data_IF_155674383025
#
_entry.id   IF_155674383025
#
_cell.length_a   1.000
_cell.length_b   1.000
_cell.length_c   1.000
_cell.angle_alpha   90.00
_cell.angle_beta   90.00
_cell.angle_gamma   90.00
#
_symmetry.space_group_name_H-M   'P 1'
#
loop_
_entity.id
_entity.type
_entity.pdbx_description
1 polymer ?
2 polymer ?
3 non-polymer ?
4 non-polymer ?
5 water ?
#
# COMPACT_ATOMS: atom_id res chain seq x y z
N UNK A 1 16.23 -5.13 -9.42
CA UNK A 1 15.15 -4.45 -8.62
C UNK A 1 14.94 -5.20 -7.32
N UNK A 2 15.99 -5.55 -6.59
CA UNK A 2 15.79 -6.50 -5.51
C UNK A 2 16.18 -5.91 -4.18
N UNK A 3 15.30 -6.09 -3.21
CA UNK A 3 15.57 -5.71 -1.85
C UNK A 3 16.41 -6.78 -1.18
N UNK A 4 17.51 -6.37 -0.57
CA UNK A 4 18.43 -7.36 -0.03
C UNK A 4 18.28 -7.39 1.47
N UNK A 5 17.87 -8.55 1.97
CA UNK A 5 17.77 -8.74 3.38
C UNK A 5 18.06 -10.19 3.69
N UNK A 6 18.69 -10.43 4.83
CA UNK A 6 18.97 -11.80 5.22
C UNK A 6 18.06 -12.23 6.37
N UNK A 7 16.95 -11.50 6.57
CA UNK A 7 16.01 -11.82 7.65
C UNK A 7 15.54 -13.26 7.51
N UNK A 8 15.37 -13.93 8.64
CA UNK A 8 14.80 -15.27 8.65
C UNK A 8 13.31 -15.20 8.47
N UNK A 9 12.75 -16.29 7.99
CA UNK A 9 11.32 -16.35 7.81
C UNK A 9 10.88 -17.78 7.80
N UNK A 10 9.61 -17.98 8.12
CA UNK A 10 8.98 -19.26 8.00
C UNK A 10 8.48 -19.34 6.57
N UNK A 11 8.73 -20.45 5.91
CA UNK A 11 8.34 -20.55 4.52
C UNK A 11 6.88 -20.89 4.51
N UNK A 12 6.14 -20.30 3.58
CA UNK A 12 4.72 -20.62 3.40
C UNK A 12 4.54 -21.18 2.01
N UNK A 13 5.30 -22.21 1.66
CA UNK A 13 5.28 -22.63 0.25
C UNK A 13 3.93 -23.26 -0.10
N UNK A 14 3.20 -23.72 0.94
CA UNK A 14 1.85 -24.31 0.73
C UNK A 14 0.81 -23.31 0.28
N UNK A 15 1.13 -22.01 0.31
CA UNK A 15 0.22 -21.01 -0.21
C UNK A 15 0.24 -20.93 -1.74
N UNK A 16 1.15 -21.68 -2.36
CA UNK A 16 1.29 -21.64 -3.83
C UNK A 16 -0.06 -21.72 -4.58
N UNK A 17 -0.96 -22.64 -4.19
CA UNK A 17 -2.19 -22.76 -4.99
C UNK A 17 -2.99 -21.49 -5.09
N UNK A 18 -2.89 -20.64 -4.06
CA UNK A 18 -3.64 -19.39 -4.10
C UNK A 18 -3.17 -18.53 -5.24
N UNK A 19 -1.94 -18.79 -5.69
CA UNK A 19 -1.35 -17.91 -6.69
C UNK A 19 -1.39 -18.43 -8.10
N UNK A 20 -2.30 -19.38 -8.32
CA UNK A 20 -2.52 -19.89 -9.66
C UNK A 20 -2.57 -18.74 -10.67
N UNK A 21 -1.77 -18.85 -11.72
CA UNK A 21 -1.76 -17.88 -12.79
C UNK A 21 -0.82 -16.72 -12.52
N UNK A 22 -0.15 -16.69 -11.37
CA UNK A 22 0.73 -15.54 -11.07
C UNK A 22 2.05 -15.97 -10.53
N UNK A 23 3.04 -15.09 -10.69
CA UNK A 23 4.24 -15.17 -9.88
C UNK A 23 3.92 -14.23 -8.79
N UNK A 24 3.62 -14.80 -7.64
CA UNK A 24 3.12 -14.01 -6.55
C UNK A 24 3.92 -14.25 -5.31
N UNK A 25 3.72 -13.35 -4.36
CA UNK A 25 4.35 -13.52 -3.11
C UNK A 25 3.38 -13.12 -2.05
N UNK A 26 3.48 -13.77 -0.88
CA UNK A 26 2.71 -13.29 0.26
C UNK A 26 3.69 -13.15 1.40
N UNK A 27 3.71 -11.99 2.04
CA UNK A 27 4.60 -11.82 3.16
C UNK A 27 3.73 -11.47 4.36
N UNK A 28 3.97 -12.16 5.45
CA UNK A 28 3.26 -11.89 6.70
C UNK A 28 4.31 -11.55 7.73
N UNK A 29 4.04 -10.56 8.58
CA UNK A 29 4.91 -10.30 9.72
C UNK A 29 4.02 -10.32 10.92
N UNK A 30 4.37 -11.18 11.85
CA UNK A 30 3.61 -11.36 13.06
C UNK A 30 4.28 -10.47 14.09
N UNK A 31 3.58 -9.44 14.51
CA UNK A 31 4.21 -8.43 15.37
C UNK A 31 4.67 -8.99 16.71
N UNK A 32 3.84 -9.79 17.37
CA UNK A 32 4.17 -10.30 18.68
C UNK A 32 5.41 -11.20 18.56
N UNK A 33 5.38 -12.09 17.57
CA UNK A 33 6.43 -13.10 17.45
C UNK A 33 7.64 -12.57 16.70
N UNK A 34 7.51 -11.35 16.20
CA UNK A 34 8.59 -10.64 15.52
C UNK A 34 9.08 -11.55 14.41
N UNK A 35 8.14 -12.13 13.68
CA UNK A 35 8.48 -13.19 12.74
C UNK A 35 7.87 -12.95 11.41
N UNK A 36 8.68 -13.12 10.38
CA UNK A 36 8.16 -13.12 9.02
C UNK A 36 7.80 -14.51 8.60
N UNK A 37 6.77 -14.60 7.75
CA UNK A 37 6.44 -15.84 7.03
C UNK A 37 6.26 -15.42 5.61
N UNK A 38 6.77 -16.20 4.68
CA UNK A 38 6.77 -15.73 3.30
C UNK A 38 6.49 -16.88 2.38
N UNK A 39 5.59 -16.63 1.44
CA UNK A 39 5.43 -17.49 0.29
C UNK A 39 6.19 -16.81 -0.84
N UNK A 40 7.06 -17.58 -1.48
CA UNK A 40 7.85 -17.12 -2.62
C UNK A 40 8.83 -16.03 -2.20
N UNK A 41 9.85 -16.45 -1.47
CA UNK A 41 10.80 -15.48 -0.96
C UNK A 41 11.44 -14.64 -2.09
N UNK A 42 11.80 -15.27 -3.23
CA UNK A 42 12.39 -14.49 -4.28
C UNK A 42 11.49 -13.37 -4.74
N UNK A 43 10.21 -13.65 -4.93
CA UNK A 43 9.30 -12.58 -5.34
C UNK A 43 9.04 -11.57 -4.23
N UNK A 44 9.10 -12.03 -3.00
CA UNK A 44 8.92 -11.14 -1.86
C UNK A 44 9.91 -10.00 -1.86
N UNK A 45 11.05 -10.23 -2.50
CA UNK A 45 12.15 -9.25 -2.45
C UNK A 45 12.18 -8.44 -3.72
N UNK A 46 11.39 -8.84 -4.70
CA UNK A 46 11.45 -8.12 -5.99
C UNK A 46 10.68 -6.85 -5.85
N UNK A 47 11.27 -5.75 -6.28
CA UNK A 47 10.56 -4.49 -6.14
C UNK A 47 9.69 -4.26 -7.37
N UNK A 48 8.45 -3.83 -7.11
CA UNK A 48 7.52 -3.50 -8.19
C UNK A 48 6.98 -2.12 -7.92
N UNK A 49 6.47 -1.50 -8.97
CA UNK A 49 5.76 -0.25 -8.79
C UNK A 49 4.65 -0.42 -7.78
N UNK A 50 4.53 0.52 -6.81
CA UNK A 50 3.53 0.40 -5.79
C UNK A 50 2.15 0.71 -6.28
N UNK A 51 2.09 1.46 -7.39
CA UNK A 51 0.79 1.98 -7.82
C UNK A 51 0.02 2.56 -6.64
N UNK A 52 -1.27 2.27 -6.46
CA UNK A 52 -2.06 2.93 -5.41
C UNK A 52 -1.64 2.63 -3.99
N UNK A 53 -0.83 1.59 -3.79
CA UNK A 53 -0.35 1.36 -2.43
C UNK A 53 0.57 2.51 -1.98
N UNK A 54 1.08 3.26 -2.94
CA UNK A 54 1.88 4.46 -2.60
C UNK A 54 1.04 5.53 -1.92
N UNK A 55 -0.28 5.49 -2.17
CA UNK A 55 -1.14 6.55 -1.64
C UNK A 55 -1.07 6.60 -0.11
N UNK A 56 -0.82 5.47 0.50
CA UNK A 56 -0.70 5.42 1.96
C UNK A 56 0.35 6.44 2.44
N UNK A 57 1.50 6.43 1.78
CA UNK A 57 2.65 7.22 2.21
C UNK A 57 2.58 8.60 1.65
N UNK A 58 1.97 8.72 0.48
CA UNK A 58 1.76 10.05 -0.06
C UNK A 58 0.82 10.82 0.90
N UNK A 59 -0.18 10.12 1.44
CA UNK A 59 -1.07 10.74 2.41
C UNK A 59 -0.29 11.19 3.64
N UNK A 60 0.59 10.33 4.13
CA UNK A 60 1.38 10.66 5.32
C UNK A 60 2.26 11.87 5.05
N UNK A 61 2.92 11.86 3.90
CA UNK A 61 3.73 13.03 3.50
C UNK A 61 2.90 14.28 3.45
N UNK A 62 1.70 14.13 2.91
CA UNK A 62 0.81 15.28 2.79
C UNK A 62 0.41 15.80 4.15
N UNK A 63 0.14 14.91 5.11
CA UNK A 63 -0.11 15.35 6.48
C UNK A 63 1.12 16.05 7.02
N UNK A 64 2.27 15.45 6.77
CA UNK A 64 3.51 15.96 7.38
C UNK A 64 3.84 17.37 6.88
N UNK A 65 3.53 17.60 5.61
CA UNK A 65 3.66 18.90 4.94
C UNK A 65 2.45 19.84 5.15
N UNK A 66 1.54 19.45 6.06
CA UNK A 66 0.31 20.22 6.35
C UNK A 66 -0.58 20.48 5.15
N UNK A 67 -0.46 19.65 4.12
CA UNK A 67 -1.38 19.73 2.99
C UNK A 67 -2.70 19.15 3.46
N UNK A 68 -2.59 18.08 4.22
CA UNK A 68 -3.70 17.49 4.89
C UNK A 68 -3.49 17.84 6.34
N UNK A 69 -4.59 18.03 7.03
CA UNK A 69 -4.51 18.11 8.45
C UNK A 69 -5.85 17.70 9.03
N UNK A 70 -5.93 17.82 10.35
CA UNK A 70 -7.14 17.53 11.04
C UNK A 70 -8.23 18.44 10.49
N UNK A 71 -9.35 17.79 10.22
CA UNK A 71 -10.51 18.43 9.67
C UNK A 71 -10.20 19.11 8.37
N UNK A 72 -9.17 18.64 7.66
CA UNK A 72 -8.79 19.33 6.47
C UNK A 72 -8.21 18.30 5.51
N UNK A 73 -9.08 17.49 4.96
CA UNK A 73 -8.62 16.48 3.99
C UNK A 73 -9.52 16.48 2.76
N UNK A 74 -10.48 17.41 2.68
CA UNK A 74 -11.40 17.31 1.53
C UNK A 74 -10.84 17.92 0.32
N UNK A 75 -11.23 17.36 -0.82
CA UNK A 75 -11.00 18.01 -2.08
C UNK A 75 -12.26 17.97 -2.87
N UNK A 76 -12.53 19.07 -3.55
CA UNK A 76 -13.74 19.17 -4.34
C UNK A 76 -13.43 18.66 -5.73
N UNK A 77 -14.37 17.89 -6.26
CA UNK A 77 -14.23 17.35 -7.59
C UNK A 77 -14.48 18.48 -8.58
N UNK A 78 -13.58 18.62 -9.56
CA UNK A 78 -13.66 19.70 -10.54
C UNK A 78 -14.62 19.36 -11.70
N UNK A 79 -15.33 18.24 -11.58
CA UNK A 79 -16.34 17.78 -12.54
C UNK A 79 -15.71 17.12 -13.79
N UNK A 80 -14.39 16.89 -13.75
CA UNK A 80 -13.74 16.13 -14.81
C UNK A 80 -14.18 14.67 -14.70
N UNK A 81 -14.59 14.12 -15.85
CA UNK A 81 -15.16 12.79 -15.94
C UNK A 81 -14.12 11.73 -15.94
N UNK A 82 -14.05 10.94 -14.87
CA UNK A 82 -13.16 9.78 -14.80
C UNK A 82 -13.94 8.49 -15.04
N UNK A 83 -13.23 7.40 -15.36
CA UNK A 83 -13.81 6.11 -15.63
C UNK A 83 -14.50 5.43 -14.45
N UNK A 84 -14.30 5.95 -13.24
CA UNK A 84 -14.84 5.30 -12.05
C UNK A 84 -15.71 6.26 -11.33
N UNK A 85 -16.95 5.84 -11.10
CA UNK A 85 -17.97 6.67 -10.47
C UNK A 85 -17.40 7.22 -9.18
N UNK A 86 -16.61 6.41 -8.47
CA UNK A 86 -16.23 6.82 -7.13
C UNK A 86 -15.26 8.00 -7.20
N UNK A 87 -14.63 8.20 -8.35
CA UNK A 87 -13.71 9.31 -8.50
C UNK A 87 -14.47 10.58 -8.87
N UNK A 88 -15.70 10.41 -9.35
CA UNK A 88 -16.44 11.49 -9.91
C UNK A 88 -17.29 12.19 -8.85
N UNK A 89 -16.64 12.56 -7.76
CA UNK A 89 -17.36 13.15 -6.64
C UNK A 89 -16.33 13.82 -5.74
N UNK A 90 -16.79 14.69 -4.86
CA UNK A 90 -15.95 15.27 -3.84
C UNK A 90 -15.34 14.19 -3.01
N UNK A 91 -14.18 14.48 -2.43
CA UNK A 91 -13.46 13.43 -1.76
C UNK A 91 -12.98 13.92 -0.42
N UNK A 92 -12.81 12.99 0.48
CA UNK A 92 -11.97 13.27 1.62
C UNK A 92 -10.90 12.20 1.66
N UNK A 93 -10.14 12.19 2.73
CA UNK A 93 -9.09 11.18 2.81
C UNK A 93 -9.65 9.77 2.72
N UNK A 94 -10.69 9.49 3.49
CA UNK A 94 -11.26 8.16 3.50
C UNK A 94 -11.74 7.69 2.15
N UNK A 95 -12.45 8.55 1.43
CA UNK A 95 -13.03 8.12 0.18
C UNK A 95 -11.93 7.99 -0.85
N UNK A 96 -10.98 8.92 -0.81
CA UNK A 96 -9.92 8.97 -1.81
C UNK A 96 -9.07 7.73 -1.66
N UNK A 97 -8.89 7.28 -0.41
CA UNK A 97 -8.11 6.06 -0.18
C UNK A 97 -8.92 4.83 -0.56
N UNK A 98 -10.13 4.72 -0.03
CA UNK A 98 -10.97 3.55 -0.29
C UNK A 98 -11.14 3.32 -1.78
N UNK A 99 -11.35 4.40 -2.53
CA UNK A 99 -11.61 4.27 -3.94
C UNK A 99 -10.42 4.60 -4.79
N UNK A 100 -9.27 4.79 -4.15
CA UNK A 100 -8.02 4.94 -4.83
C UNK A 100 -8.10 6.05 -5.87
N UNK A 101 -8.53 7.22 -5.42
CA UNK A 101 -8.86 8.29 -6.33
C UNK A 101 -7.60 9.01 -6.75
N UNK A 102 -7.11 8.71 -7.95
CA UNK A 102 -5.80 9.23 -8.29
C UNK A 102 -5.69 10.72 -8.21
N UNK A 103 -6.72 11.42 -8.70
CA UNK A 103 -6.59 12.86 -8.82
C UNK A 103 -6.42 13.54 -7.47
N UNK A 104 -6.97 12.93 -6.44
CA UNK A 104 -6.88 13.50 -5.12
C UNK A 104 -5.41 13.49 -4.69
N UNK A 105 -4.77 12.37 -4.99
CA UNK A 105 -3.36 12.16 -4.59
C UNK A 105 -2.42 12.88 -5.55
N UNK A 106 -2.80 12.94 -6.81
CA UNK A 106 -2.04 13.80 -7.72
C UNK A 106 -2.06 15.24 -7.25
N UNK A 107 -3.22 15.71 -6.79
CA UNK A 107 -3.31 17.08 -6.28
C UNK A 107 -2.39 17.31 -5.08
N UNK A 108 -2.29 16.32 -4.21
CA UNK A 108 -1.39 16.44 -3.05
C UNK A 108 0.07 16.43 -3.50
N UNK A 109 0.36 15.54 -4.42
CA UNK A 109 1.75 15.35 -4.88
C UNK A 109 2.23 16.61 -5.61
N UNK A 110 1.30 17.31 -6.23
CA UNK A 110 1.59 18.57 -6.86
C UNK A 110 2.27 19.54 -5.92
N UNK A 111 1.96 19.47 -4.63
CA UNK A 111 2.52 20.44 -3.68
C UNK A 111 3.73 19.92 -2.97
N UNK A 112 4.13 18.72 -3.34
CA UNK A 112 5.29 18.12 -2.73
C UNK A 112 6.44 18.31 -3.70
N UNK A 113 7.50 18.96 -3.25
CA UNK A 113 8.62 19.11 -4.15
C UNK A 113 9.31 17.78 -4.27
N UNK A 114 9.92 17.53 -5.42
CA UNK A 114 10.63 16.25 -5.65
C UNK A 114 11.62 15.94 -4.49
N UNK A 115 12.32 16.96 -4.04
CA UNK A 115 13.28 16.75 -2.96
C UNK A 115 12.65 16.46 -1.63
N UNK A 116 11.48 16.98 -1.40
CA UNK A 116 10.75 16.66 -0.16
C UNK A 116 10.34 15.20 -0.22
N UNK A 117 9.82 14.79 -1.35
CA UNK A 117 9.46 13.37 -1.53
C UNK A 117 10.70 12.51 -1.34
N UNK A 118 11.81 12.86 -1.98
CA UNK A 118 13.02 12.06 -1.83
C UNK A 118 13.43 11.97 -0.37
N UNK A 119 13.33 13.09 0.34
CA UNK A 119 13.66 13.09 1.73
C UNK A 119 12.80 12.06 2.47
N UNK A 120 11.50 12.10 2.21
CA UNK A 120 10.58 11.18 2.91
C UNK A 120 10.87 9.75 2.53
N UNK A 121 11.09 9.51 1.24
CA UNK A 121 11.34 8.11 0.82
C UNK A 121 12.61 7.58 1.46
N UNK A 122 13.61 8.44 1.64
CA UNK A 122 14.80 8.05 2.36
C UNK A 122 14.43 7.71 3.82
N UNK A 123 13.67 8.59 4.46
CA UNK A 123 13.36 8.38 5.88
C UNK A 123 12.59 7.09 6.09
N UNK A 124 11.68 6.82 5.17
CA UNK A 124 10.83 5.61 5.35
C UNK A 124 11.35 4.40 4.59
N UNK A 125 12.47 4.58 3.90
CA UNK A 125 13.18 3.53 3.15
C UNK A 125 12.24 2.93 2.16
N UNK A 126 11.68 3.78 1.31
CA UNK A 126 10.69 3.32 0.40
C UNK A 126 11.31 2.66 -0.84
N UNK A 127 11.59 1.37 -0.72
CA UNK A 127 12.00 0.60 -1.88
C UNK A 127 13.23 1.21 -2.52
N UNK A 128 13.21 1.34 -3.82
CA UNK A 128 14.35 1.85 -4.52
C UNK A 128 14.48 3.35 -4.43
N UNK A 129 13.46 4.00 -3.86
CA UNK A 129 13.36 5.47 -3.71
C UNK A 129 13.59 6.21 -5.00
N UNK A 130 13.27 5.59 -6.12
CA UNK A 130 13.59 6.19 -7.41
C UNK A 130 12.39 6.94 -7.93
N UNK A 131 12.48 8.26 -8.03
CA UNK A 131 11.32 9.00 -8.49
C UNK A 131 11.56 9.85 -9.76
N UNK A 132 12.66 9.55 -10.45
CA UNK A 132 13.03 10.15 -11.75
C UNK A 132 11.97 9.97 -12.86
N UNK A 133 11.18 8.89 -12.78
CA UNK A 133 10.34 8.42 -13.87
C UNK A 133 9.36 9.42 -14.46
N UNK A 134 8.06 9.12 -14.35
CA UNK A 134 7.04 10.06 -14.80
C UNK A 134 6.75 11.02 -13.64
N UNK A 135 5.97 12.06 -13.89
CA UNK A 135 5.44 12.85 -12.79
C UNK A 135 4.72 11.91 -11.80
N UNK A 136 4.01 10.92 -12.32
CA UNK A 136 3.42 9.90 -11.46
C UNK A 136 4.39 8.74 -11.36
N UNK A 137 5.45 8.97 -10.58
CA UNK A 137 6.58 8.06 -10.50
C UNK A 137 6.14 6.79 -9.81
N UNK A 138 4.98 6.83 -9.17
CA UNK A 138 4.50 5.68 -8.37
C UNK A 138 3.69 4.75 -9.21
N UNK A 139 3.38 5.13 -10.44
CA UNK A 139 2.47 4.32 -11.24
C UNK A 139 3.19 3.74 -12.42
N UNK A 140 3.54 2.46 -12.31
CA UNK A 140 4.27 1.75 -13.35
C UNK A 140 5.40 2.60 -13.86
N UNK A 141 6.17 3.12 -12.93
CA UNK A 141 7.27 3.98 -13.32
C UNK A 141 8.48 3.62 -12.46
N UNK A 142 9.27 4.62 -12.09
CA UNK A 142 10.59 4.35 -11.56
C UNK A 142 10.54 3.80 -10.14
N UNK A 143 9.53 4.22 -9.38
CA UNK A 143 9.51 3.89 -7.97
C UNK A 143 9.05 2.47 -7.82
N UNK A 144 9.79 1.68 -7.02
CA UNK A 144 9.45 0.29 -6.85
C UNK A 144 9.74 -0.15 -5.42
N UNK A 145 8.94 -1.08 -4.95
CA UNK A 145 9.09 -1.51 -3.59
C UNK A 145 8.75 -2.99 -3.57
N UNK A 146 9.40 -3.72 -2.67
CA UNK A 146 9.14 -5.16 -2.57
C UNK A 146 8.04 -5.45 -1.57
N UNK A 147 7.51 -6.66 -1.65
CA UNK A 147 6.44 -7.08 -0.75
C UNK A 147 6.91 -7.03 0.70
N UNK A 148 8.14 -7.49 0.95
CA UNK A 148 8.64 -7.49 2.32
C UNK A 148 8.78 -6.04 2.83
N UNK A 149 9.24 -5.17 1.95
CA UNK A 149 9.38 -3.78 2.32
C UNK A 149 8.01 -3.17 2.55
N UNK A 150 7.01 -3.54 1.75
CA UNK A 150 5.67 -3.01 2.02
C UNK A 150 5.27 -3.37 3.44
N UNK A 151 5.54 -4.61 3.82
CA UNK A 151 5.24 -5.02 5.21
C UNK A 151 6.08 -4.20 6.21
N UNK A 152 7.35 -3.99 5.91
CA UNK A 152 8.22 -3.31 6.84
C UNK A 152 7.71 -1.91 7.09
N UNK A 153 7.29 -1.27 6.01
CA UNK A 153 6.82 0.12 6.11
C UNK A 153 5.51 0.17 6.87
N UNK A 154 4.60 -0.77 6.59
CA UNK A 154 3.35 -0.78 7.35
C UNK A 154 3.63 -0.93 8.84
N UNK A 155 4.57 -1.83 9.16
CA UNK A 155 4.92 -2.14 10.54
C UNK A 155 5.53 -0.88 11.17
N UNK A 156 6.44 -0.25 10.45
CA UNK A 156 7.09 0.93 11.00
C UNK A 156 6.10 2.06 11.19
N UNK A 157 5.15 2.13 10.27
CA UNK A 157 4.07 3.12 10.37
C UNK A 157 3.24 2.85 11.60
N UNK A 158 2.69 1.64 11.67
CA UNK A 158 1.75 1.28 12.70
C UNK A 158 2.39 1.34 14.06
N UNK A 159 3.65 0.91 14.15
CA UNK A 159 4.39 0.93 15.42
C UNK A 159 4.81 2.34 15.77
N UNK A 160 4.50 3.30 14.91
CA UNK A 160 4.88 4.71 15.12
C UNK A 160 6.38 4.92 15.16
N UNK A 161 7.09 4.16 14.33
CA UNK A 161 8.53 4.31 14.22
C UNK A 161 8.86 5.41 13.21
N UNK A 162 7.93 5.64 12.30
CA UNK A 162 8.09 6.65 11.26
C UNK A 162 7.93 8.00 11.84
N UNK A 163 8.63 8.96 11.25
CA UNK A 163 8.59 10.31 11.77
C UNK A 163 7.41 11.07 11.19
N UNK A 164 6.24 10.46 11.32
CA UNK A 164 5.00 11.14 11.01
C UNK A 164 4.25 11.23 12.32
N UNK A 165 3.43 12.25 12.41
CA UNK A 165 2.61 12.46 13.59
C UNK A 165 1.68 11.29 13.78
N UNK A 166 1.51 10.90 15.04
CA UNK A 166 0.67 9.73 15.29
C UNK A 166 -0.76 9.93 14.87
N UNK A 167 -1.28 11.15 15.03
CA UNK A 167 -2.67 11.43 14.64
C UNK A 167 -2.86 11.31 13.11
N UNK A 168 -1.84 11.72 12.36
CA UNK A 168 -1.83 11.54 10.92
C UNK A 168 -1.82 10.06 10.60
N UNK A 169 -0.98 9.31 11.32
CA UNK A 169 -0.93 7.87 11.05
C UNK A 169 -2.33 7.29 11.31
N UNK A 170 -2.99 7.72 12.40
CA UNK A 170 -4.29 7.15 12.73
C UNK A 170 -5.31 7.49 11.64
N UNK A 171 -5.25 8.71 11.15
CA UNK A 171 -6.12 9.12 10.06
C UNK A 171 -5.90 8.29 8.81
N UNK A 172 -4.64 8.06 8.47
CA UNK A 172 -4.35 7.23 7.31
C UNK A 172 -4.81 5.80 7.56
N UNK A 173 -4.53 5.25 8.73
CA UNK A 173 -5.05 3.94 9.05
C UNK A 173 -6.56 3.87 8.84
N UNK A 174 -7.27 4.85 9.40
CA UNK A 174 -8.73 4.89 9.25
C UNK A 174 -9.10 4.85 7.79
N UNK A 175 -8.38 5.62 6.97
CA UNK A 175 -8.70 5.72 5.57
C UNK A 175 -8.53 4.39 4.85
N UNK A 176 -7.68 3.52 5.37
CA UNK A 176 -7.55 2.22 4.74
C UNK A 176 -8.14 1.10 5.58
N UNK A 177 -8.96 1.47 6.54
CA UNK A 177 -9.64 0.43 7.31
C UNK A 177 -10.79 -0.14 6.50
N UNK A 178 -10.66 -1.44 6.21
CA UNK A 178 -11.64 -2.18 5.41
C UNK A 178 -12.71 -2.81 6.27
N UNK A 179 -12.34 -3.23 7.47
CA UNK A 179 -13.32 -3.85 8.35
C UNK A 179 -12.89 -3.58 9.76
N UNK A 180 -13.83 -3.09 10.58
CA UNK A 180 -13.59 -2.90 11.99
C UNK A 180 -14.59 -3.77 12.74
N UNK A 181 -14.08 -4.72 13.49
CA UNK A 181 -14.90 -5.57 14.33
C UNK A 181 -14.36 -5.46 15.74
N UNK A 182 -15.13 -5.91 16.72
CA UNK A 182 -14.59 -6.05 18.07
C UNK A 182 -13.26 -6.82 18.06
N UNK A 183 -13.21 -7.90 17.27
CA UNK A 183 -12.12 -8.87 17.33
C UNK A 183 -10.89 -8.47 16.52
N UNK A 184 -11.09 -7.67 15.48
CA UNK A 184 -9.96 -7.20 14.70
C UNK A 184 -10.29 -5.97 13.91
N UNK A 185 -9.24 -5.29 13.55
CA UNK A 185 -9.30 -4.20 12.59
C UNK A 185 -8.50 -4.68 11.39
N UNK A 186 -9.13 -4.62 10.23
CA UNK A 186 -8.55 -5.11 9.00
C UNK A 186 -8.34 -3.91 8.09
N UNK A 187 -7.07 -3.68 7.77
CA UNK A 187 -6.64 -2.47 7.09
C UNK A 187 -5.97 -2.98 5.82
N UNK A 188 -6.18 -2.34 4.68
CA UNK A 188 -5.44 -2.82 3.53
C UNK A 188 -5.62 -1.83 2.41
N UNK A 189 -4.75 -1.95 1.41
CA UNK A 189 -4.80 -1.05 0.28
C UNK A 189 -4.39 -1.85 -0.94
N UNK A 190 -5.16 -1.70 -2.01
CA UNK A 190 -4.88 -2.34 -3.28
C UNK A 190 -4.00 -1.46 -4.14
N UNK A 191 -3.33 -2.09 -5.10
CA UNK A 191 -2.72 -1.30 -6.15
C UNK A 191 -2.77 -2.16 -7.39
N UNK A 192 -2.84 -1.50 -8.54
CA UNK A 192 -2.80 -2.25 -9.79
C UNK A 192 -1.96 -1.45 -10.78
N UNK A 193 -1.11 -2.15 -11.52
CA UNK A 193 -0.34 -1.52 -12.57
C UNK A 193 -0.68 -2.13 -13.90
N UNK A 194 -0.94 -1.27 -14.87
CA UNK A 194 -1.34 -1.73 -16.17
C UNK A 194 -0.21 -1.45 -17.13
N UNK A 195 0.12 -2.44 -17.93
CA UNK A 195 1.07 -2.21 -19.00
C UNK A 195 0.51 -2.86 -20.23
N UNK A 196 0.50 -2.13 -21.34
CA UNK A 196 0.00 -2.67 -22.61
C UNK A 196 -1.42 -3.17 -22.39
N UNK A 197 -2.20 -2.43 -21.61
CA UNK A 197 -3.62 -2.76 -21.40
C UNK A 197 -3.82 -4.04 -20.60
N UNK A 198 -2.77 -4.50 -19.94
CA UNK A 198 -2.86 -5.72 -19.14
C UNK A 198 -2.51 -5.40 -17.72
N UNK A 199 -3.20 -6.06 -16.80
CA UNK A 199 -2.91 -5.90 -15.41
C UNK A 199 -1.75 -6.78 -15.04
N UNK A 200 -0.58 -6.16 -14.85
CA UNK A 200 0.63 -6.94 -14.75
C UNK A 200 1.23 -6.92 -13.37
N UNK A 201 0.61 -6.13 -12.49
CA UNK A 201 1.23 -5.86 -11.19
C UNK A 201 0.10 -5.58 -10.23
N UNK A 202 -0.11 -6.48 -9.29
CA UNK A 202 -1.23 -6.33 -8.38
C UNK A 202 -0.67 -6.33 -6.98
N UNK A 203 -1.17 -5.44 -6.14
CA UNK A 203 -0.76 -5.41 -4.76
C UNK A 203 -1.99 -5.45 -3.88
N UNK A 204 -1.84 -6.07 -2.73
CA UNK A 204 -2.72 -5.74 -1.64
C UNK A 204 -1.91 -5.84 -0.37
N UNK A 205 -1.83 -4.76 0.37
CA UNK A 205 -0.95 -4.70 1.54
C UNK A 205 -1.75 -4.16 2.68
N UNK A 206 -1.46 -4.61 3.89
CA UNK A 206 -2.17 -4.05 5.02
C UNK A 206 -1.84 -4.83 6.25
N UNK A 207 -2.77 -4.83 7.18
CA UNK A 207 -2.58 -5.60 8.38
C UNK A 207 -3.89 -5.91 9.01
N UNK A 208 -3.88 -6.94 9.86
CA UNK A 208 -5.00 -7.28 10.67
C UNK A 208 -4.53 -7.08 12.09
N UNK A 209 -5.11 -6.10 12.76
CA UNK A 209 -4.84 -5.87 14.15
C UNK A 209 -5.87 -6.61 14.99
N UNK A 210 -5.40 -7.53 15.81
CA UNK A 210 -6.33 -8.25 16.66
C UNK A 210 -6.23 -7.74 18.09
N UNK A 211 -6.84 -8.43 19.03
CA UNK A 211 -6.84 -7.92 20.40
C UNK A 211 -5.48 -8.12 21.07
N UNK A 212 -4.59 -8.83 20.42
CA UNK A 212 -3.30 -9.13 21.03
C UNK A 212 -2.10 -9.11 20.09
N UNK A 213 -2.31 -8.76 18.83
CA UNK A 213 -1.24 -8.87 17.86
C UNK A 213 -1.60 -8.06 16.65
N UNK A 214 -0.64 -7.91 15.75
CA UNK A 214 -0.92 -7.30 14.49
C UNK A 214 -0.19 -8.14 13.49
N UNK A 215 -0.88 -8.43 12.37
CA UNK A 215 -0.33 -9.29 11.36
C UNK A 215 -0.26 -8.45 10.12
N UNK A 216 0.94 -8.05 9.75
CA UNK A 216 1.11 -7.19 8.60
C UNK A 216 1.27 -8.10 7.42
N UNK A 217 0.80 -7.69 6.25
CA UNK A 217 0.88 -8.59 5.12
C UNK A 217 1.05 -7.81 3.84
N UNK A 218 1.63 -8.46 2.86
CA UNK A 218 1.66 -7.84 1.52
C UNK A 218 1.54 -9.01 0.58
N UNK A 219 0.65 -8.88 -0.38
CA UNK A 219 0.53 -9.84 -1.47
C UNK A 219 0.87 -9.12 -2.73
N UNK A 220 1.75 -9.72 -3.50
CA UNK A 220 2.04 -9.18 -4.79
C UNK A 220 1.73 -10.21 -5.85
N UNK A 221 1.16 -9.72 -6.96
CA UNK A 221 0.96 -10.56 -8.10
C UNK A 221 1.66 -9.98 -9.30
N UNK A 222 2.46 -10.80 -9.97
CA UNK A 222 2.97 -10.46 -11.25
C UNK A 222 2.34 -11.49 -12.20
N UNK A 223 1.85 -11.04 -13.32
CA UNK A 223 1.45 -11.98 -14.36
C UNK A 223 1.28 -11.21 -15.64
N UNK A 224 1.00 -11.94 -16.70
CA UNK A 224 0.82 -11.28 -17.99
C UNK A 224 -0.41 -10.38 -17.92
N UNK A 225 -1.47 -10.87 -17.28
CA UNK A 225 -2.67 -10.09 -17.12
C UNK A 225 -3.39 -10.54 -15.85
N UNK A 226 -4.42 -9.79 -15.47
CA UNK A 226 -5.26 -10.09 -14.31
C UNK A 226 -4.55 -9.97 -12.97
N UNK A 227 -3.31 -9.47 -12.98
CA UNK A 227 -2.57 -9.25 -11.74
C UNK A 227 -2.96 -7.87 -11.29
N UNK A 228 -4.02 -7.82 -10.50
CA UNK A 228 -4.55 -6.54 -10.06
C UNK A 228 -4.79 -6.59 -8.55
N UNK A 229 -5.00 -5.41 -7.96
CA UNK A 229 -5.18 -5.28 -6.52
C UNK A 229 -6.37 -6.08 -6.03
N UNK A 230 -7.42 -6.16 -6.85
CA UNK A 230 -8.65 -6.85 -6.45
C UNK A 230 -8.33 -8.30 -6.26
N UNK A 231 -7.60 -8.87 -7.21
CA UNK A 231 -7.24 -10.28 -7.12
C UNK A 231 -6.25 -10.46 -5.98
N UNK A 232 -5.32 -9.53 -5.84
CA UNK A 232 -4.37 -9.60 -4.74
C UNK A 232 -5.12 -9.59 -3.42
N UNK A 233 -6.16 -8.77 -3.33
CA UNK A 233 -6.95 -8.71 -2.10
C UNK A 233 -7.73 -9.98 -1.87
N UNK A 234 -8.31 -10.51 -2.95
CA UNK A 234 -9.08 -11.73 -2.85
C UNK A 234 -8.16 -12.82 -2.30
N UNK A 235 -6.97 -12.93 -2.89
CA UNK A 235 -6.02 -13.96 -2.49
C UNK A 235 -5.62 -13.74 -1.05
N UNK A 236 -5.32 -12.48 -0.71
CA UNK A 236 -4.93 -12.17 0.66
C UNK A 236 -6.02 -12.60 1.62
N UNK A 237 -7.27 -12.31 1.28
CA UNK A 237 -8.35 -12.65 2.23
C UNK A 237 -8.46 -14.15 2.35
N UNK A 238 -8.26 -14.86 1.26
CA UNK A 238 -8.32 -16.31 1.34
C UNK A 238 -7.25 -16.81 2.31
N UNK A 239 -6.06 -16.25 2.21
CA UNK A 239 -4.94 -16.67 3.05
C UNK A 239 -5.21 -16.28 4.48
N UNK A 240 -5.64 -15.04 4.70
CA UNK A 240 -5.86 -14.58 6.06
C UNK A 240 -6.99 -15.34 6.72
N UNK A 241 -8.00 -15.70 5.93
CA UNK A 241 -9.11 -16.50 6.46
C UNK A 241 -8.64 -17.92 6.82
N UNK A 242 -7.80 -18.51 5.95
CA UNK A 242 -7.22 -19.82 6.18
C UNK A 242 -6.40 -19.81 7.46
N UNK A 243 -5.73 -18.68 7.68
CA UNK A 243 -4.95 -18.44 8.87
C UNK A 243 -5.77 -18.02 10.07
N UNK A 244 -7.09 -17.88 9.86
CA UNK A 244 -8.05 -17.54 10.90
C UNK A 244 -7.73 -16.20 11.54
N UNK A 245 -7.24 -15.28 10.72
CA UNK A 245 -6.97 -13.94 11.16
C UNK A 245 -8.16 -13.02 10.88
N UNK A 246 -8.93 -13.33 9.84
CA UNK A 246 -10.18 -12.59 9.58
C UNK A 246 -11.31 -13.56 9.33
N UNK B 1 -3.13 21.02 -6.40
CA UNK B 1 -4.51 21.34 -6.85
C UNK B 1 -5.57 21.00 -5.82
N UNK B 2 -5.17 20.68 -4.59
CA UNK B 2 -6.12 20.26 -3.57
C UNK B 2 -6.93 21.43 -3.02
N UNK B 3 -6.43 22.63 -3.27
CA UNK B 3 -6.96 23.91 -2.73
C UNK B 3 -6.53 24.12 -1.30
N UNK B 4 -7.17 23.33 -0.42
CA UNK B 4 -6.97 23.36 1.01
C UNK B 4 -8.32 23.51 1.66
#
# INVERSE_FOLDING_TARGET
DKYETNVSYKKLNQLAPYFKGFDGSFVLYNEREQAYSIYNEPESKQRYSPNSTYKIYLALMAFDQNLLSLNHTEQQWDKHQYPFKEWNQDQNLNSSMKYSVNWYYENLNKHLRQDEVKSYLDLIEYGNEEISGNENYWNESSLKISAIEQVNLLKNMKQHNMHFDNKAIEKVENSMTLKQKDTYKYVGKTGTGIVNHKEANGWFVGYVETKDNTYYFATHLKGEDNANGEKAQQISERILKEMELI
GHMS
#
